data_IF_398067834273
#
_entry.id   IF_398067834273
#
_cell.length_a   1.000
_cell.length_b   1.000
_cell.length_c   1.000
_cell.angle_alpha   90.00
_cell.angle_beta   90.00
_cell.angle_gamma   90.00
#
_symmetry.space_group_name_H-M   'P 1'
#
loop_
_entity.id
_entity.type
_entity.pdbx_description
1 polymer ?
#
# COMPACT_ATOMS: atom_id res chain seq x y z
N UNK A 1 -1.12 17.78 -9.19
CA UNK A 1 -1.82 16.94 -8.11
C UNK A 1 -3.05 15.84 -8.35
N UNK A 2 -2.87 15.37 -9.72
CA UNK A 2 -4.13 14.27 -10.44
C UNK A 2 -4.12 13.01 -9.81
N UNK A 3 -2.47 12.68 -9.03
CA UNK A 3 -2.57 11.33 -8.48
C UNK A 3 -2.02 11.19 -7.11
N UNK A 4 -2.59 12.27 -6.34
CA UNK A 4 -2.15 12.08 -4.70
C UNK A 4 -3.26 10.54 -4.39
N UNK A 5 -2.41 9.72 -3.77
CA UNK A 5 -3.34 8.43 -3.31
C UNK A 5 -3.86 8.74 -1.89
N UNK A 6 -3.80 9.98 -1.13
CA UNK A 6 -3.96 10.07 -0.03
C UNK A 6 -5.51 11.36 -0.05
N UNK A 7 -6.66 10.93 1.37
CA UNK A 7 -7.05 12.54 1.05
C UNK A 7 -7.54 12.41 2.52
N UNK A 8 -7.67 13.81 2.75
CA UNK A 8 -7.88 14.26 4.11
C UNK A 8 -9.70 13.87 4.19
N UNK A 9 -10.15 14.00 5.84
CA UNK A 9 -11.25 13.71 5.90
C UNK A 9 -11.88 14.94 6.02
N UNK A 10 -12.05 15.11 4.85
CA UNK A 10 -13.20 16.85 4.33
C UNK A 10 -13.42 16.75 3.00
N UNK A 11 -12.65 16.13 2.36
CA UNK A 11 -12.28 16.27 1.09
C UNK A 11 -13.47 15.59 0.06
N UNK A 12 -14.81 15.04 1.25
CA UNK A 12 -15.77 15.19 -0.07
C UNK A 12 -16.24 15.61 -1.04
N UNK A 13 -16.12 17.00 -0.94
CA UNK A 13 -16.89 17.75 -1.72
C UNK A 13 -16.34 17.52 -3.22
N UNK A 14 -14.73 17.28 -3.18
CA UNK A 14 -14.37 17.19 -4.62
C UNK A 14 -14.07 15.64 -5.00
N UNK A 15 -14.81 14.49 -4.46
CA UNK A 15 -14.73 13.53 -5.00
C UNK A 15 -16.10 12.61 -5.55
N UNK A 16 -17.03 13.43 -4.80
CA UNK A 16 -18.76 13.34 -5.15
C UNK A 16 -18.87 11.80 -4.51
N UNK A 17 -19.77 10.91 -4.94
CA UNK A 17 -19.73 9.77 -4.19
C UNK A 17 -18.84 8.32 -4.68
N UNK A 18 -18.49 8.00 -3.26
CA UNK A 18 -17.54 7.04 -2.61
C UNK A 18 -17.76 6.02 -2.26
N UNK A 19 -17.41 4.48 -2.20
CA UNK A 19 -17.38 3.16 -1.55
C UNK A 19 -16.14 3.30 -0.27
N UNK A 20 -16.78 3.60 1.13
CA UNK A 20 -16.23 3.49 1.90
C UNK A 20 -15.67 2.07 2.32
N UNK A 21 -14.50 1.87 2.61
CA UNK A 21 -13.71 0.40 2.40
C UNK A 21 -13.02 0.29 4.26
N UNK A 22 -12.98 -0.62 4.97
CA UNK A 22 -12.81 -0.83 6.08
C UNK A 22 -11.29 -2.36 5.91
N UNK A 23 -10.38 -1.73 6.13
CA UNK A 23 -9.04 -2.29 5.54
C UNK A 23 -8.43 -3.30 7.13
N UNK A 24 -9.26 -2.79 8.65
CA UNK A 24 -8.94 -3.59 9.86
C UNK A 24 -9.99 -4.07 10.42
N UNK A 25 -10.03 -5.05 11.36
CA UNK A 25 -11.51 -5.30 11.80
C UNK A 25 -11.80 -4.30 13.05
N UNK A 26 -11.69 -3.49 13.22
CA UNK A 26 -12.56 -2.25 14.20
C UNK A 26 -13.61 -2.70 14.93
N UNK A 27 -13.47 -2.96 16.43
CA UNK A 27 -14.80 -2.76 17.16
C UNK A 27 -15.49 -1.39 16.60
N UNK A 28 -16.58 -1.51 17.02
CA UNK A 28 -17.49 -0.48 16.86
C UNK A 28 -17.93 -0.23 15.26
N UNK A 29 -17.45 -0.17 14.40
CA UNK A 29 -17.67 -0.19 13.17
C UNK A 29 -18.69 -0.97 12.15
N UNK A 30 -19.92 -0.53 12.60
CA UNK A 30 -21.25 -1.56 12.18
C UNK A 30 -22.19 -0.07 11.51
N UNK A 31 -21.22 0.35 10.80
CA UNK A 31 -22.26 1.07 9.33
C UNK A 31 -22.96 0.18 8.40
N UNK A 32 -23.51 0.46 7.73
CA UNK A 32 -24.24 0.02 6.46
C UNK A 32 -23.67 0.32 5.30
N UNK A 33 -23.11 1.43 5.19
CA UNK A 33 -22.61 2.51 4.38
C UNK A 33 -21.19 1.83 4.38
N UNK A 34 -20.27 1.07 5.26
CA UNK A 34 -19.08 0.70 4.88
C UNK A 34 -18.78 -0.50 4.72
N UNK A 35 -18.13 -1.13 3.71
CA UNK A 35 -17.60 -2.48 3.46
C UNK A 35 -16.39 -2.91 3.99
N UNK A 36 -16.30 -4.04 4.61
CA UNK A 36 -15.25 -5.23 5.55
C UNK A 36 -13.96 -5.35 4.49
N UNK A 37 -13.35 -5.16 4.11
CA UNK A 37 -12.08 -6.11 3.53
C UNK A 37 -11.63 -7.18 4.21
N UNK A 38 -12.01 -8.48 3.82
CA UNK A 38 -11.62 -9.85 4.11
C UNK A 38 -9.12 -9.90 4.21
N UNK A 39 -9.12 -9.32 5.05
CA UNK A 39 -7.53 -8.44 4.57
C UNK A 39 -7.03 -9.81 4.95
N UNK A 40 -7.03 -10.38 5.75
CA UNK A 40 -6.53 -12.16 6.25
C UNK A 40 -6.29 -12.83 5.03
N UNK A 41 -7.34 -12.69 4.24
CA UNK A 41 -7.54 -13.95 3.10
C UNK A 41 -6.80 -13.03 2.03
N UNK A 42 -7.04 -12.09 1.83
CA UNK A 42 -6.67 -10.82 0.48
C UNK A 42 -5.12 -11.12 0.74
N UNK A 43 -4.60 -11.05 2.38
CA UNK A 43 -2.81 -11.07 2.16
C UNK A 43 -2.44 -11.85 1.73
N UNK A 44 -3.02 -13.06 2.49
CA UNK A 44 -2.96 -14.59 1.92
C UNK A 44 -2.69 -14.94 0.34
N UNK A 45 -3.79 -14.47 0.21
CA UNK A 45 -4.15 -14.36 -1.34
C UNK A 45 -3.13 -14.12 -2.46
N UNK A 46 -2.32 -12.50 -2.28
CA UNK A 46 -1.51 -11.46 -2.38
C UNK A 46 -0.49 -12.24 -3.05
N UNK A 47 0.54 -13.01 -1.64
CA UNK A 47 1.11 -14.00 -1.00
C UNK A 47 1.24 -15.70 -1.63
N UNK A 48 -0.21 -16.23 -2.23
CA UNK A 48 0.33 -17.66 -2.78
C UNK A 48 0.75 -17.65 -3.98
N UNK A 49 1.02 -18.80 -4.70
CA UNK A 49 0.97 -19.51 -5.69
C UNK A 49 0.16 -19.08 -6.93
N UNK A 50 -1.37 -19.54 -6.17
CA UNK A 50 -2.39 -19.61 -7.03
C UNK A 50 -3.61 -18.51 -7.33
N UNK A 51 -3.22 -17.70 -6.20
CA UNK A 51 -4.12 -16.43 -6.50
C UNK A 51 -3.51 -15.03 -6.09
N UNK A 52 -2.41 -15.14 -6.30
CA UNK A 52 -1.44 -14.30 -6.84
C UNK A 52 -2.03 -13.16 -7.35
N UNK A 53 -0.92 -12.07 -7.89
CA UNK A 53 -1.26 -11.03 -8.39
C UNK A 53 -1.43 -11.81 -9.84
N UNK A 54 -1.33 -12.63 -10.38
CA UNK A 54 -1.78 -13.04 -11.66
C UNK A 54 -2.64 -13.68 -11.88
N UNK A 55 -3.11 -14.00 -10.78
CA UNK A 55 -4.57 -14.68 -10.77
C UNK A 55 -5.77 -13.47 -11.00
N UNK A 56 -5.89 -12.78 -12.10
CA UNK A 56 -7.01 -11.75 -12.52
C UNK A 56 -8.45 -11.79 -12.31
N UNK A 57 -8.50 -13.33 -12.62
CA UNK A 57 -10.07 -13.41 -12.20
C UNK A 57 -10.51 -13.97 -11.15
N UNK A 58 -9.50 -14.31 -9.69
CA UNK A 58 -9.63 -13.88 -8.62
C UNK A 58 -10.38 -12.72 -8.01
N UNK A 59 -9.18 -11.90 -8.52
CA UNK A 59 -9.26 -10.14 -7.61
C UNK A 59 -10.20 -9.70 -8.61
N UNK A 60 -10.48 -9.53 -9.62
CA UNK A 60 -12.25 -9.53 -10.41
C UNK A 60 -12.96 -9.37 -9.08
N UNK A 61 -12.99 -10.53 -8.95
CA UNK A 61 -14.38 -11.47 -8.27
C UNK A 61 -14.17 -10.85 -6.75
N UNK A 62 -13.62 -10.80 -6.19
CA UNK A 62 -12.84 -10.55 -4.63
C UNK A 62 -12.92 -8.39 -4.57
N UNK A 63 -12.61 -7.92 -5.29
CA UNK A 63 -12.95 -6.71 -5.62
C UNK A 63 -14.63 -6.33 -5.45
N UNK A 64 -15.10 -6.94 -6.75
CA UNK A 64 -16.65 -7.02 -6.73
C UNK A 64 -17.36 -6.84 -5.33
N UNK A 65 -16.86 -7.99 -4.82
CA UNK A 65 -17.77 -8.82 -3.71
C UNK A 65 -17.77 -7.45 -2.87
N UNK A 66 -16.92 -6.23 -3.03
CA UNK A 66 -16.93 -4.97 -2.38
C UNK A 66 -18.13 -4.03 -2.67
N UNK A 67 -18.51 -5.01 -3.61
CA UNK A 67 -19.30 -3.47 -4.55
C UNK A 67 -18.59 -2.84 -5.43
N UNK A 68 -17.92 -2.84 -5.59
CA UNK A 68 -16.68 -1.85 -6.72
C UNK A 68 -16.90 -2.30 -8.09
N UNK A 69 -17.79 -1.57 -8.55
CA UNK A 69 -17.69 -1.91 -10.38
C UNK A 69 -16.60 -0.72 -11.32
N UNK A 70 -16.43 -0.07 -10.46
CA UNK A 70 -15.45 1.00 -10.99
C UNK A 70 -16.35 2.69 -11.11
N UNK A 71 -17.71 2.34 -11.07
CA UNK A 71 -18.70 3.83 -11.06
C UNK A 71 -18.27 4.80 -10.06
N UNK A 72 -18.08 5.05 -8.90
CA UNK A 72 -17.22 5.33 -7.96
C UNK A 72 -15.71 4.90 -6.78
N UNK A 73 -15.38 6.18 -6.64
CA UNK A 73 -13.59 5.52 -6.09
C UNK A 73 -14.09 4.77 -5.10
N UNK A 74 -13.29 4.23 -4.20
CA UNK A 74 -12.70 3.28 -3.29
C UNK A 74 -12.27 4.60 -2.05
N UNK A 75 -12.26 4.53 -0.60
CA UNK A 75 -11.52 5.06 0.04
C UNK A 75 -11.18 4.29 1.34
N UNK A 76 -10.39 4.10 1.17
CA UNK A 76 -9.88 3.12 2.32
C UNK A 76 -9.59 3.62 3.65
N UNK A 77 -9.91 2.95 5.23
CA UNK A 77 -9.50 3.03 6.27
C UNK A 77 -9.14 2.14 6.74
N UNK A 78 -8.03 2.28 7.87
CA UNK A 78 -7.93 1.33 9.20
C UNK A 78 -7.87 2.05 10.09
N UNK A 79 -7.26 1.56 11.55
CA UNK A 79 -7.11 2.46 12.64
C UNK A 79 -6.42 3.48 13.17
N UNK A 80 -5.76 4.18 12.03
CA UNK A 80 -5.18 5.16 11.24
C UNK A 80 -3.50 4.86 11.52
N UNK A 81 -3.00 3.76 11.47
CA UNK A 81 -1.95 3.45 11.64
C UNK A 81 -0.93 3.31 9.61
N UNK A 82 -2.43 3.23 8.63
CA UNK A 82 -2.29 3.40 7.60
C UNK A 82 -2.11 2.31 6.93
N UNK A 83 -1.02 1.24 7.59
CA UNK A 83 -0.37 0.40 6.54
C UNK A 83 -1.17 -0.95 6.33
N UNK A 84 -2.28 -0.82 6.48
CA UNK A 84 -3.48 -1.78 6.41
C UNK A 84 -4.60 -0.98 5.43
N UNK A 85 -4.61 0.01 5.21
CA UNK A 85 -5.20 0.95 4.46
C UNK A 85 -4.81 0.68 3.23
N UNK A 86 -3.44 0.95 3.22
CA UNK A 86 -2.38 0.74 2.20
C UNK A 86 -2.36 0.14 1.33
N UNK A 87 -2.25 -1.07 2.21
CA UNK A 87 -1.94 -2.30 2.05
C UNK A 87 -3.35 -2.88 0.85
N UNK A 88 -4.85 -2.48 1.18
CA UNK A 88 -5.69 -2.71 0.35
C UNK A 88 -5.90 -1.35 -0.73
N UNK A 89 -5.45 -0.13 -0.29
CA UNK A 89 -5.29 0.48 -1.68
C UNK A 89 -4.18 0.07 -2.63
N UNK A 90 -3.09 -0.21 -2.33
CA UNK A 90 -2.20 -1.08 -3.40
C UNK A 90 -2.81 -2.11 -4.08
N UNK A 91 -3.40 -2.87 -3.43
CA UNK A 91 -4.04 -4.14 -4.23
C UNK A 91 -5.08 -3.49 -5.20
N UNK A 92 -6.23 -2.55 -5.04
CA UNK A 92 -7.04 -1.83 -6.13
C UNK A 92 -6.45 -0.93 -7.14
N UNK A 93 -5.59 0.27 -6.87
CA UNK A 93 -5.11 0.58 -7.72
C UNK A 93 -4.12 -0.28 -8.60
N UNK A 94 -3.58 -1.29 -8.42
CA UNK A 94 -3.15 -2.29 -9.03
C UNK A 94 -3.70 -2.85 -10.16
N UNK A 95 -4.93 -3.22 -9.65
CA UNK A 95 -5.94 -4.08 -10.62
C UNK A 95 -6.52 -3.10 -11.13
N UNK A 96 -6.53 -1.29 -11.21
CA UNK A 96 -7.34 -0.24 -12.03
C UNK A 96 -8.16 0.82 -11.24
N UNK A 97 -8.77 0.06 -9.87
CA UNK A 97 -9.88 0.60 -9.32
C UNK A 97 -9.14 2.43 -8.82
N UNK A 98 -9.79 2.87 -9.09
CA UNK A 98 -9.78 4.44 -8.55
C UNK A 98 -9.65 4.27 -7.07
N UNK A 99 -8.96 4.26 -5.97
CA UNK A 99 -8.64 4.12 -4.77
C UNK A 99 -8.10 5.39 -4.16
N UNK A 100 -8.33 5.63 -2.71
CA UNK A 100 -7.66 6.37 -1.63
C UNK A 100 -7.37 6.04 -0.41
N UNK A 101 -6.32 6.52 0.45
CA UNK A 101 -6.48 5.86 1.47
C UNK A 101 -6.58 7.08 2.56
N UNK A 102 -8.02 6.76 3.15
CA UNK A 102 -8.26 8.13 4.35
C UNK A 102 -7.30 8.16 5.46
N UNK A 103 -7.01 9.55 5.00
CA UNK A 103 -5.49 9.94 6.24
C UNK A 103 -5.96 9.96 7.43
N UNK A 104 -5.32 9.17 8.49
CA UNK A 104 -5.61 9.67 9.67
C UNK A 104 -6.76 8.27 9.95
N UNK A 105 -7.20 7.38 9.17
CA UNK A 105 -8.27 6.38 9.40
C UNK A 105 -9.15 6.56 10.41
N UNK A 106 -9.94 5.89 10.75
CA UNK A 106 -10.92 5.68 11.21
C UNK A 106 -11.48 6.52 12.73
N UNK A 107 -10.19 7.06 13.74
CA UNK A 107 -10.27 8.14 14.87
C UNK A 107 -10.90 9.29 13.99
N UNK A 108 -10.53 9.99 12.61
CA UNK A 108 -10.96 10.81 12.12
C UNK A 108 -12.40 10.74 11.41
N UNK A 109 -12.92 10.11 11.40
CA UNK A 109 -14.26 9.85 10.89
C UNK A 109 -14.88 9.39 11.54
N UNK A 110 -15.02 8.68 12.64
CA UNK A 110 -15.93 8.16 13.85
C UNK A 110 -16.77 9.01 14.16
N UNK A 111 -16.77 9.80 14.40
CA UNK A 111 -17.79 10.64 14.88
C UNK A 111 -18.48 11.77 14.03
N UNK A 112 -18.23 11.35 12.26
CA UNK A 112 -18.95 12.46 11.61
C UNK A 112 -19.77 11.67 10.43
N UNK A 113 -20.82 12.16 10.80
CA UNK A 113 -22.03 12.18 9.93
C UNK A 113 -22.48 11.91 8.72
N UNK A 114 -21.41 13.40 8.18
CA UNK A 114 -21.41 13.64 6.86
C UNK A 114 -20.23 13.06 6.05
N UNK A 115 -19.86 11.84 6.91
CA UNK A 115 -18.77 11.14 5.69
C UNK A 115 -19.52 9.58 5.81
N UNK A 116 -20.50 9.56 4.50
CA UNK A 116 -20.93 8.17 4.19
C UNK A 116 -20.30 8.05 2.77
N UNK A 117 -20.16 7.02 3.22
CA UNK A 117 -20.38 6.03 1.70
C UNK A 117 -21.56 5.76 0.85
N UNK A 118 -21.43 5.08 -0.24
CA UNK A 118 -22.37 4.66 -0.89
C UNK A 118 -22.60 3.40 -0.52
N UNK A 119 -23.62 2.95 -0.67
CA UNK A 119 -24.46 1.59 -0.33
C UNK A 119 -24.85 1.65 -1.77
N UNK A 120 -24.25 -0.07 -2.50
CA UNK A 120 -24.71 -0.47 -3.55
C UNK A 120 -25.59 -0.78 -3.88
N UNK A 121 -26.40 -0.24 -5.07
CA UNK A 121 -27.73 -0.93 -5.70
C UNK A 121 -27.61 -2.44 -5.18
N UNK A 122 -28.47 -2.68 -4.86
CA UNK A 122 -29.08 -4.92 -5.04
C UNK A 122 -28.87 -5.39 -6.27
N UNK A 123 -27.35 -5.51 -6.87
CA UNK A 123 -27.24 -6.11 -7.85
C UNK A 123 -25.67 -7.12 -7.85
N UNK A 124 -25.45 -7.73 -8.41
CA UNK A 124 -24.14 -8.32 -8.67
C UNK A 124 -23.10 -7.02 -9.13
N UNK A 125 -22.06 -6.32 -8.86
CA UNK A 125 -21.23 -5.88 -9.09
C UNK A 125 -20.27 -6.52 -10.18
N UNK A 126 -19.49 -6.02 -10.92
CA UNK A 126 -18.94 -6.41 -12.15
C UNK A 126 -17.68 -5.41 -12.21
N UNK A 127 -16.19 -6.05 -11.94
CA UNK A 127 -15.46 -5.46 -11.51
C UNK A 127 -14.73 -5.94 -12.60
N UNK A 128 -13.99 -4.91 -13.51
CA UNK A 128 -12.94 -5.22 -14.68
C UNK A 128 -11.17 -4.65 -14.45
N UNK A 129 -10.72 -6.27 -14.01
CA UNK A 129 -9.47 -5.48 -13.54
C UNK A 129 -8.60 -4.89 -14.79
N UNK A 130 -7.16 -4.24 -14.69
CA UNK A 130 -6.43 -3.64 -15.45
C UNK A 130 -5.81 -3.80 -14.00
N UNK A 131 -4.42 -4.60 -14.30
CA UNK A 131 -3.42 -4.86 -14.32
C UNK A 131 -2.29 -3.95 -13.82
N UNK A 132 -1.42 -3.94 -12.91
CA UNK A 132 -0.41 -2.68 -13.41
C UNK A 132 -1.29 -0.87 -14.15
N UNK A 133 -2.19 -0.61 -13.87
CA UNK A 133 -2.73 0.59 -14.36
C UNK A 133 -2.63 1.75 -13.50
N UNK A 134 -2.63 1.47 -12.28
CA UNK A 134 -2.42 2.75 -11.45
C UNK A 134 -1.24 3.07 -11.61
N UNK A 135 -0.66 3.64 -10.07
CA UNK A 135 0.27 4.62 -9.97
C UNK A 135 1.50 3.99 -9.73
N UNK A 136 1.25 2.96 -8.89
CA UNK A 136 1.92 2.30 -7.81
C UNK A 136 2.42 0.75 -9.13
N UNK A 137 3.22 0.84 -9.98
CA UNK A 137 3.94 -0.86 -9.90
C UNK A 137 4.15 -2.01 -9.05
N UNK A 138 3.84 -3.44 -9.55
CA UNK A 138 4.60 -4.47 -8.79
C UNK A 138 5.75 -4.97 -9.58
N UNK A 139 6.55 -5.17 -8.56
CA UNK A 139 7.67 -6.14 -8.85
C UNK A 139 8.21 -7.60 -7.67
N UNK A 140 8.11 -8.45 -8.45
CA UNK A 140 8.55 -9.70 -7.80
C UNK A 140 10.06 -10.05 -7.76
N UNK A 141 10.28 -11.01 -6.77
CA UNK A 141 11.90 -11.11 -6.46
C UNK A 141 13.10 -11.51 -7.72
N UNK A 142 12.48 -11.87 -8.78
CA UNK A 142 13.61 -12.65 -9.63
C UNK A 142 13.87 -11.39 -10.21
N UNK A 143 12.50 -9.73 -10.79
CA UNK A 143 13.09 -9.08 -11.31
C UNK A 143 13.83 -8.31 -10.57
N UNK A 144 13.18 -7.92 -9.31
CA UNK A 144 14.21 -7.08 -8.14
C UNK A 144 15.56 -7.55 -8.37
N UNK A 145 15.59 -8.87 -8.24
CA UNK A 145 17.16 -9.17 -7.96
C UNK A 145 18.01 -9.14 -9.51
N UNK A 146 17.49 -9.17 -10.65
CA UNK A 146 18.08 -8.97 -12.08
C UNK A 146 18.77 -7.41 -11.63
N UNK A 147 17.58 -6.50 -11.40
CA UNK A 147 17.94 -5.37 -11.11
C UNK A 147 18.50 -4.65 -10.51
N UNK A 148 19.27 -5.25 -9.27
CA UNK A 148 20.13 -4.83 -8.29
C UNK A 148 21.28 -4.43 -9.01
N UNK A 149 21.81 -2.87 -8.23
CA UNK A 149 23.31 -2.48 -8.78
C UNK A 149 22.88 -1.72 -10.49
N UNK A 150 21.49 -2.03 -10.97
CA UNK A 150 21.28 -0.81 -12.12
C UNK A 150 20.85 0.38 -11.47
N UNK A 151 19.33 1.29 -12.16
CA UNK A 151 18.82 2.49 -12.04
C UNK A 151 17.57 2.36 -10.81
N UNK A 152 17.87 1.08 -9.96
CA UNK A 152 16.53 0.82 -9.38
C UNK A 152 17.41 1.39 -7.65
N UNK A 153 16.49 2.41 -7.31
CA UNK A 153 16.98 2.76 -5.86
C UNK A 153 15.81 2.10 -5.19
N UNK A 154 15.95 0.99 -3.92
CA UNK A 154 15.54 -0.10 -2.68
C UNK A 154 15.21 1.21 -1.78
N UNK A 155 13.74 1.25 -1.40
CA UNK A 155 13.57 1.86 -0.67
C UNK A 155 12.95 0.99 0.98
N UNK A 156 13.45 0.82 1.65
CA UNK A 156 13.28 -0.12 2.89
C UNK A 156 12.97 0.46 4.00
N UNK A 157 11.49 0.13 4.55
CA UNK A 157 10.27 0.92 5.23
C UNK A 157 10.38 0.31 6.47
N UNK A 158 10.81 -0.64 6.88
CA UNK A 158 10.91 -1.63 8.05
C UNK A 158 11.85 -0.33 9.04
N UNK A 159 12.17 -1.40 10.39
CA UNK A 159 12.44 -0.36 11.14
C UNK A 159 14.21 -0.45 11.17
N UNK A 160 15.43 0.21 12.24
CA UNK A 160 16.52 -0.01 12.01
C UNK A 160 16.97 -1.28 12.50
N UNK A 161 16.45 -1.96 13.60
CA UNK A 161 16.70 -3.20 14.27
C UNK A 161 16.36 -4.41 12.56
N UNK A 162 15.21 -4.04 12.18
CA UNK A 162 14.94 -4.96 10.98
C UNK A 162 16.17 -5.17 9.76
N UNK A 163 16.67 -3.64 9.43
CA UNK A 163 17.55 -2.98 8.56
C UNK A 163 18.96 -3.72 9.09
N UNK A 164 19.36 -3.85 10.09
CA UNK A 164 21.05 -4.34 10.67
C UNK A 164 20.73 -5.69 11.11
N UNK A 165 19.48 -5.88 10.87
CA UNK A 165 19.60 -7.70 10.97
C UNK A 165 19.52 -8.50 12.89
N UNK A 166 19.05 -7.27 13.40
CA UNK A 166 19.09 -7.49 14.33
C UNK A 166 17.71 -8.46 14.95
N UNK A 167 16.67 -7.51 14.58
CA UNK A 167 15.27 -8.20 14.88
C UNK A 167 15.06 -8.69 13.51
N UNK A 168 14.81 -10.18 13.60
CA UNK A 168 14.95 -10.81 12.46
C UNK A 168 13.24 -11.54 11.76
N UNK A 169 12.77 -10.80 13.21
CA UNK A 169 11.14 -11.00 12.72
C UNK A 169 10.93 -12.72 12.88
N UNK A 170 9.88 -13.09 11.81
CA UNK A 170 9.94 -14.54 11.20
C UNK A 170 10.63 -14.90 10.21
N UNK A 171 11.77 -14.18 10.12
CA UNK A 171 12.76 -14.95 8.95
C UNK A 171 14.47 -15.52 9.45
N UNK A 172 14.21 -16.34 8.66
CA UNK A 172 15.38 -17.13 9.02
C UNK A 172 16.61 -16.54 8.45
N UNK A 173 16.73 -15.25 7.94
CA UNK A 173 18.10 -14.36 7.80
C UNK A 173 17.68 -13.10 7.28
N UNK A 174 18.37 -12.03 8.52
CA UNK A 174 18.66 -10.66 8.72
C UNK A 174 19.61 -9.97 7.91
N UNK A 175 19.07 -8.79 8.25
CA UNK A 175 19.70 -7.50 7.08
C UNK A 175 19.02 -6.64 6.19
N UNK A 176 19.20 -6.53 5.24
CA UNK A 176 18.54 -5.85 4.13
C UNK A 176 19.61 -5.96 2.52
N UNK A 177 18.48 -5.98 1.92
CA UNK A 177 18.91 -5.67 0.08
C UNK A 177 19.95 -4.98 -0.15
N UNK A 178 20.90 -5.49 -1.07
CA UNK A 178 22.17 -4.46 -1.07
C UNK A 178 21.76 -3.21 -2.07
N UNK A 179 22.11 -2.04 -1.44
CA UNK A 179 21.77 -0.88 -2.19
C UNK A 179 20.60 -0.13 -1.20
N UNK A 180 20.25 -0.93 -0.40
CA UNK A 180 18.77 -0.45 0.20
C UNK A 180 18.92 0.56 0.98
N UNK A 181 17.97 1.93 0.68
CA UNK A 181 17.98 3.61 1.98
C UNK A 181 17.14 3.03 2.93
N UNK A 182 17.39 3.15 4.23
CA UNK A 182 16.26 2.74 5.08
C UNK A 182 15.85 4.57 5.39
N UNK A 183 14.19 4.24 5.45
CA UNK A 183 13.48 5.40 5.72
C UNK A 183 12.45 4.53 6.38
N UNK A 184 12.14 4.17 7.67
CA UNK A 184 11.16 3.93 8.32
C UNK A 184 9.64 4.44 8.26
N UNK A 185 9.12 3.41 8.03
CA UNK A 185 7.41 4.10 7.54
C UNK A 185 7.53 5.04 8.67
N UNK A 186 7.57 4.55 9.56
CA UNK A 186 6.77 5.60 11.36
C UNK A 186 7.05 6.74 10.77
N UNK A 187 8.27 7.14 10.37
CA UNK A 187 9.05 8.53 9.99
C UNK A 187 8.25 9.44 8.94
N UNK A 188 7.21 8.63 8.01
CA UNK A 188 6.34 8.96 6.82
C UNK A 188 5.35 9.60 7.83
N UNK A 189 4.69 9.78 8.73
CA UNK A 189 3.58 10.00 9.76
C UNK A 189 4.11 10.63 10.76
N UNK A 190 3.34 11.44 10.85
CA UNK A 190 2.81 12.33 11.65
C UNK A 190 1.26 12.45 12.66
N UNK A 191 1.41 12.32 13.94
CA UNK A 191 0.36 11.87 14.42
C UNK A 191 -0.62 10.93 13.95
N UNK A 192 -0.17 10.47 13.24
CA UNK A 192 -1.04 9.03 13.02
C UNK A 192 -1.94 9.40 11.31
N UNK A 193 -1.01 10.49 11.21
CA UNK A 193 -1.53 11.23 9.60
C UNK A 193 -0.42 10.89 8.69
N UNK A 194 -0.04 10.79 7.43
CA UNK A 194 0.75 10.72 6.64
C UNK A 194 1.05 12.26 6.27
N UNK A 195 2.65 12.33 6.01
CA UNK A 195 2.55 13.63 6.64
C UNK A 195 2.22 14.42 4.74
N UNK A 196 2.45 16.07 4.91
CA UNK A 196 2.73 16.53 3.69
C UNK A 196 3.10 16.36 2.51
N UNK A 197 3.04 17.11 1.33
CA UNK A 197 3.70 16.30 0.05
C UNK A 197 5.30 16.94 0.51
N UNK A 198 5.14 18.11 0.20
CA UNK A 198 7.16 18.81 0.64
C UNK A 198 7.98 18.07 1.74
N UNK A 199 7.24 17.62 2.90
CA UNK A 199 8.07 17.05 3.88
C UNK A 199 8.53 15.46 3.75
N UNK A 200 7.68 14.92 3.16
CA UNK A 200 7.51 13.91 2.46
C UNK A 200 8.90 13.68 1.16
N UNK A 201 8.85 14.78 0.74
CA UNK A 201 9.89 15.21 -0.04
C UNK A 201 11.08 15.10 0.02
N UNK A 202 11.18 16.05 1.39
CA UNK A 202 12.52 16.49 1.97
C UNK A 202 13.10 14.76 2.47
N UNK A 203 11.93 14.43 3.09
CA UNK A 203 12.52 12.84 4.40
C UNK A 203 12.90 12.12 2.89
N UNK A 204 12.52 11.95 1.76
CA UNK A 204 12.85 11.56 0.87
C UNK A 204 14.64 11.52 0.48
N UNK A 205 14.85 12.85 0.34
CA UNK A 205 15.89 13.74 -0.24
C UNK A 205 16.60 13.18 0.67
N UNK A 206 16.54 13.58 1.91
CA UNK A 206 17.57 13.11 2.95
C UNK A 206 17.92 11.81 3.47
N UNK A 207 16.67 10.98 3.00
CA UNK A 207 17.34 9.51 2.82
C UNK A 207 18.32 9.24 1.56
N UNK A 208 18.25 10.25 0.90
CA UNK A 208 19.26 10.50 -0.64
C UNK A 208 18.43 9.53 -1.52
N UNK A 209 17.30 9.62 -1.87
CA UNK A 209 16.35 9.73 -2.92
C UNK A 209 15.90 11.08 -3.79
N UNK A 210 16.09 10.56 -5.11
CA UNK A 210 16.23 11.75 -6.54
C UNK A 210 14.63 11.85 -7.00
N UNK A 211 14.48 13.33 -7.73
CA UNK A 211 13.42 13.20 -8.41
C UNK A 211 13.82 12.86 -9.81
N UNK A 212 13.46 11.53 -10.06
CA UNK A 212 13.49 10.85 -11.26
C UNK A 212 13.86 9.18 -11.20
N UNK A 213 14.48 9.20 -9.68
CA UNK A 213 15.11 7.72 -9.39
C UNK A 213 13.66 6.47 -9.62
N UNK A 214 13.97 5.71 -10.28
CA UNK A 214 13.04 4.27 -10.28
C UNK A 214 13.21 3.87 -8.94
N UNK A 215 11.97 3.96 -8.21
CA UNK A 215 11.90 3.70 -6.53
C UNK A 215 11.52 2.01 -6.51
N UNK A 216 11.51 1.17 -5.85
CA UNK A 216 11.18 -0.47 -5.40
C UNK A 216 11.31 -0.12 -4.19
N UNK A 217 9.73 -0.39 -3.16
CA UNK A 217 9.53 0.19 -1.90
C UNK A 217 9.28 -1.65 -1.53
N UNK A 218 10.40 -1.66 -0.08
CA UNK A 218 9.78 -3.14 0.20
C UNK A 218 9.41 -3.03 1.81
N UNK A 219 9.87 -3.73 2.14
CA UNK A 219 8.89 -3.58 4.55
C UNK A 219 9.55 -5.64 4.04
N UNK A 220 9.01 -6.15 5.38
CA UNK A 220 8.92 -7.62 5.81
C UNK A 220 7.90 -8.32 4.94
N UNK A 221 6.08 -7.44 5.08
CA UNK A 221 5.20 -8.02 4.24
C UNK A 221 4.37 -7.55 3.35
N UNK A 222 4.72 -6.34 3.15
CA UNK A 222 4.04 -5.72 2.18
C UNK A 222 3.04 -4.50 2.52
N UNK A 223 2.27 -4.20 3.82
CA UNK A 223 1.53 -3.21 4.15
C UNK A 223 2.92 -2.03 4.59
N UNK A 224 3.30 -1.60 5.22
CA UNK A 224 4.36 -0.69 5.39
C UNK A 224 5.23 -0.41 4.00
N UNK A 225 5.33 -1.39 2.73
CA UNK A 225 6.24 -1.05 1.53
C UNK A 225 4.81 -0.18 0.55
N UNK A 226 3.58 -0.43 0.75
CA UNK A 226 2.50 -0.03 -0.19
C UNK A 226 2.53 1.36 0.89
N UNK A 227 2.21 1.40 1.69
CA UNK A 227 2.51 3.03 2.86
C UNK A 227 3.46 3.46 2.16
N UNK A 228 4.55 2.99 1.88
CA UNK A 228 6.06 3.89 1.69
C UNK A 228 6.17 4.32 0.03
N UNK A 229 5.44 3.61 -0.44
CA UNK A 229 4.94 3.44 -2.36
C UNK A 229 3.78 4.97 -2.24
N UNK A 230 2.92 4.61 -1.39
CA UNK A 230 1.48 6.28 -1.19
C UNK A 230 2.13 7.37 -1.02
N UNK A 231 3.63 7.17 0.21
CA UNK A 231 3.94 8.28 0.12
C UNK A 231 5.05 8.94 -0.84
N UNK A 232 6.04 8.39 -1.52
CA UNK A 232 6.78 8.33 -2.38
C UNK A 232 5.59 9.09 -3.70
N UNK A 233 4.61 8.49 -3.96
CA UNK A 233 3.81 9.27 -5.25
C UNK A 233 3.79 10.29 -4.77
N UNK A 234 2.82 11.05 -3.21
CA UNK A 234 2.44 11.41 -3.07
C UNK A 234 4.08 13.02 -2.80
N UNK A 235 4.64 12.37 -2.26
CA UNK A 235 5.79 13.07 -3.11
C UNK A 235 6.73 13.49 -4.36
N UNK A 236 5.73 13.58 -5.27
CA UNK A 236 5.90 13.68 -6.64
C UNK A 236 6.64 12.45 -7.58
N UNK A 237 7.01 11.97 -7.17
CA UNK A 237 7.47 10.57 -7.81
C UNK A 237 6.87 9.72 -8.48
N UNK A 238 7.16 10.04 -10.14
CA UNK A 238 6.46 9.03 -11.10
C UNK A 238 6.69 7.54 -11.05
N UNK A 239 8.16 6.85 -11.18
CA UNK A 239 8.20 5.59 -11.52
C UNK A 239 8.33 4.81 -9.80
N UNK A 240 7.64 4.31 -9.58
CA UNK A 240 6.99 4.05 -8.30
C UNK A 240 6.66 2.44 -7.86
N UNK A 241 7.24 1.15 -7.71
CA UNK A 241 6.92 -0.34 -7.89
C UNK A 241 7.28 -0.57 -6.37
N UNK A 242 6.19 -1.44 -5.79
CA UNK A 242 6.34 -2.10 -5.12
C UNK A 242 6.81 -3.93 -5.34
N UNK A 243 7.84 -4.11 -3.78
CA UNK A 243 7.94 -5.01 -3.54
C UNK A 243 7.20 -5.78 -2.73
N UNK A 244 5.81 -6.43 -3.25
CA UNK A 244 4.78 -6.63 -2.30
C UNK A 244 4.91 -7.60 -0.99
N UNK A 245 5.79 -9.05 -1.47
CA UNK A 245 6.49 -10.18 -1.16
C UNK A 245 7.14 -9.83 0.12
N UNK A 246 8.05 -8.15 -0.22
CA UNK A 246 8.89 -7.87 0.72
C UNK A 246 10.00 -9.00 1.09
N UNK A 247 10.44 -8.72 2.23
CA UNK A 247 12.07 -9.18 2.69
C UNK A 247 11.35 -11.08 3.49
N UNK A 248 9.99 -11.09 3.85
CA UNK A 248 10.15 -12.41 4.23
C UNK A 248 9.81 -13.20 3.06
N UNK A 249 9.75 -12.92 1.89
CA UNK A 249 9.75 -13.43 0.43
C UNK A 249 11.46 -13.78 0.14
N UNK A 250 12.23 -12.47 0.36
CA UNK A 250 13.88 -12.04 -0.54
C UNK A 250 14.43 -13.06 0.75
N UNK A 251 14.13 -13.13 2.08
CA UNK A 251 14.94 -13.85 2.90
C UNK A 251 15.11 -15.49 3.14
N UNK A 252 13.88 -15.60 2.02
CA UNK A 252 13.56 -17.45 1.64
C UNK A 252 14.66 -17.98 1.04
N UNK A 253 15.37 -17.31 0.02
CA UNK A 253 15.94 -17.77 -1.10
C UNK A 253 17.47 -17.83 -0.77
N UNK A 254 18.22 -18.76 -0.86
CA UNK A 254 19.54 -18.63 -0.17
C UNK A 254 20.33 -17.63 -1.18
N UNK A 255 19.74 -17.71 -2.75
CA UNK A 255 20.58 -17.02 -4.22
C UNK A 255 20.46 -15.62 -3.81
N UNK A 256 19.75 -15.28 -2.87
CA UNK A 256 19.32 -13.17 -2.58
C UNK A 256 20.36 -13.56 -1.61
N UNK A 257 21.42 -12.12 -2.27
CA UNK A 257 21.93 -11.46 -1.22
C UNK A 257 21.24 -11.00 0.35
N UNK A 258 21.78 -11.07 0.97
CA UNK A 258 21.53 -9.99 2.18
C UNK A 258 22.80 -9.07 3.07
N UNK A 259 22.61 -7.54 2.60
CA UNK A 259 23.96 -6.83 3.46
C UNK A 259 23.97 -6.87 4.65
N UNK A 260 25.25 -6.62 5.90
CA UNK A 260 24.95 -6.11 6.75
C UNK A 260 25.92 -5.01 7.43
N UNK A 261 25.19 -3.81 8.08
CA UNK A 261 26.69 -2.82 8.00
C UNK A 261 26.54 -3.01 9.76
#
# INVERSE_FOLDING_TARGET
MANDPVIAPGTRRDLGPFRLLEAASLEGVGRADIARVPLEVWEAAAKSGETSFENVAYWERAIAALGIDGSVPAVVFDDGRLTEAARVWFILQYFGAEAFILNGGWPTIKDREDVRGVIPSSGTASFKARPGSGSVGLVDRQTLKAELGADVRIFDARTAGEFAGEDLRRNSRGGHLPGARLLPHANLLDAGRLRPADELQQLLTDAGFQSGDHIVTHCDGGGRAALAAAAAVRAGYQDVRAYYRSFADWAKDESCAIVRD
#
